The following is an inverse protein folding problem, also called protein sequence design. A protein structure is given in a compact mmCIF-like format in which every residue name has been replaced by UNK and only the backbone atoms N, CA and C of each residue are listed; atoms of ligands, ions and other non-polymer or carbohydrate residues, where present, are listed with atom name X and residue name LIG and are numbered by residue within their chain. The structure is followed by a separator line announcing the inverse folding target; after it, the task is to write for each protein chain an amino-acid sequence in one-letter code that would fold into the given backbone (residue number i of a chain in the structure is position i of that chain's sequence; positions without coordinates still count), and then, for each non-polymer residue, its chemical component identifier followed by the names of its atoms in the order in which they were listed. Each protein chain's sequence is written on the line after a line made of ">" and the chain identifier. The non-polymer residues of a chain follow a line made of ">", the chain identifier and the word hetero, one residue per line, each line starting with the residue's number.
data_IF_708553170630
#
_entry.id   IF_708553170630
#
_cell.length_a   1.000
_cell.length_b   1.000
_cell.length_c   1.000
_cell.angle_alpha   90.00
_cell.angle_beta   90.00
_cell.angle_gamma   90.00
#
_symmetry.space_group_name_H-M   'P 1'
#
loop_
_entity.id
_entity.type
_entity.pdbx_description
1 polymer ?
2 branched ?
3 water ?
#
# COMPACT_ATOMS: atom_id res chain seq x y z
N UNK A 18 18.28 -5.31 -1.63
CA UNK A 18 19.65 -4.95 -1.29
C UNK A 18 19.85 -4.94 0.20
N UNK A 19 18.76 -5.04 0.96
CA UNK A 19 18.82 -4.89 2.39
C UNK A 19 18.08 -6.01 3.12
N UNK A 20 18.62 -6.40 4.27
CA UNK A 20 18.04 -7.44 5.09
C UNK A 20 17.30 -6.79 6.25
N UNK A 21 15.97 -6.79 6.19
CA UNK A 21 15.19 -6.09 7.19
C UNK A 21 15.24 -6.79 8.55
N UNK A 22 15.79 -8.00 8.59
CA UNK A 22 16.09 -8.65 9.84
C UNK A 22 17.37 -8.05 10.42
N UNK A 23 18.25 -7.61 9.51
CA UNK A 23 19.54 -6.98 9.88
C UNK A 23 19.38 -5.57 10.41
N UNK A 24 18.45 -4.83 9.82
CA UNK A 24 18.36 -3.40 10.00
C UNK A 24 16.91 -2.95 10.17
N UNK A 25 16.73 -1.76 10.73
CA UNK A 25 15.39 -1.20 10.96
C UNK A 25 14.72 -0.84 9.64
N UNK A 26 13.69 -1.60 9.28
CA UNK A 26 12.93 -1.39 8.04
C UNK A 26 11.51 -0.92 8.30
N UNK A 27 10.98 -0.12 7.38
CA UNK A 27 9.58 0.29 7.42
C UNK A 27 9.01 0.28 6.01
N UNK A 28 7.74 -0.08 5.87
CA UNK A 28 7.05 0.01 4.59
C UNK A 28 5.98 1.10 4.59
N UNK A 29 6.17 2.12 3.76
CA UNK A 29 5.16 3.17 3.54
C UNK A 29 4.16 2.69 2.52
N UNK A 30 2.88 2.66 2.89
CA UNK A 30 1.85 2.18 1.97
C UNK A 30 0.77 3.23 1.76
N UNK A 31 0.22 3.27 0.54
CA UNK A 31 -0.82 4.23 0.20
C UNK A 31 -2.02 3.54 -0.39
N UNK A 32 -3.19 3.81 0.19
CA UNK A 32 -4.42 3.17 -0.27
C UNK A 32 -5.31 4.08 -1.11
N UNK A 33 -6.10 3.45 -1.97
CA UNK A 33 -7.26 4.05 -2.65
C UNK A 33 -6.92 4.96 -3.81
N UNK A 34 -5.66 4.94 -4.23
CA UNK A 34 -5.30 5.62 -5.45
C UNK A 34 -5.50 4.66 -6.60
N UNK A 35 -5.08 5.06 -7.80
CA UNK A 35 -4.48 6.37 -8.08
C UNK A 35 -5.52 7.47 -8.24
N UNK A 36 -5.11 8.72 -8.04
CA UNK A 36 -5.98 9.85 -8.19
C UNK A 36 -5.17 11.07 -8.58
N UNK A 37 -5.73 12.26 -8.37
CA UNK A 37 -5.12 13.49 -8.87
C UNK A 37 -3.80 13.82 -8.18
N UNK A 38 -3.56 13.23 -7.01
CA UNK A 38 -2.35 13.58 -6.27
C UNK A 38 -1.22 12.57 -6.44
N UNK A 39 -1.51 11.46 -7.11
CA UNK A 39 -0.57 10.35 -7.19
C UNK A 39 0.74 10.71 -7.89
N UNK A 40 0.66 11.42 -9.02
CA UNK A 40 1.88 11.77 -9.74
C UNK A 40 2.78 12.72 -8.95
N UNK A 41 2.19 13.63 -8.19
CA UNK A 41 3.00 14.51 -7.34
C UNK A 41 3.56 13.74 -6.15
N UNK A 42 2.78 12.78 -5.65
CA UNK A 42 3.25 11.90 -4.60
C UNK A 42 4.44 11.09 -5.10
N UNK A 43 4.32 10.56 -6.32
CA UNK A 43 5.39 9.81 -6.96
C UNK A 43 6.63 10.70 -7.18
N UNK A 44 6.40 11.99 -7.41
CA UNK A 44 7.51 12.93 -7.57
C UNK A 44 8.28 13.08 -6.27
N UNK A 45 7.57 13.22 -5.16
CA UNK A 45 8.21 13.38 -3.85
C UNK A 45 9.01 12.13 -3.49
N UNK A 46 8.40 10.96 -3.71
CA UNK A 46 9.06 9.70 -3.41
C UNK A 46 10.35 9.52 -4.22
N UNK A 47 10.27 9.87 -5.50
CA UNK A 47 11.41 9.79 -6.40
C UNK A 47 12.51 10.70 -5.88
N UNK A 48 12.13 11.93 -5.57
CA UNK A 48 13.04 12.94 -5.05
C UNK A 48 13.74 12.45 -3.79
N UNK A 49 13.00 11.75 -2.93
CA UNK A 49 13.57 11.20 -1.70
C UNK A 49 14.20 9.82 -1.90
N UNK A 50 14.18 9.34 -3.14
CA UNK A 50 14.71 8.01 -3.49
C UNK A 50 14.06 6.92 -2.64
N UNK A 51 12.73 6.97 -2.56
CA UNK A 51 11.99 6.15 -1.61
C UNK A 51 10.89 5.31 -2.27
N UNK A 52 11.03 3.98 -2.21
CA UNK A 52 10.02 3.07 -2.74
C UNK A 52 8.82 3.00 -1.82
N UNK A 53 7.65 2.74 -2.37
CA UNK A 53 6.44 2.57 -1.56
C UNK A 53 5.53 1.52 -2.16
N UNK A 54 4.49 1.17 -1.41
CA UNK A 54 3.53 0.19 -1.87
C UNK A 54 2.16 0.85 -2.03
N UNK A 55 1.59 0.71 -3.22
CA UNK A 55 0.28 1.33 -3.48
C UNK A 55 -0.79 0.25 -3.60
N UNK A 56 -1.72 0.25 -2.67
CA UNK A 56 -2.88 -0.64 -2.78
C UNK A 56 -3.97 0.09 -3.55
N UNK A 57 -4.05 -0.23 -4.84
CA UNK A 57 -4.90 0.53 -5.75
C UNK A 57 -6.30 -0.06 -5.87
N UNK A 58 -7.25 0.84 -6.05
CA UNK A 58 -8.64 0.49 -6.34
C UNK A 58 -8.80 0.15 -7.82
N UNK A 59 -9.36 -1.03 -8.10
CA UNK A 59 -9.57 -1.46 -9.47
C UNK A 59 -10.25 -0.42 -10.34
N UNK A 60 -11.27 0.24 -9.80
CA UNK A 60 -12.07 1.17 -10.60
C UNK A 60 -11.32 2.45 -10.96
N UNK A 61 -10.35 2.85 -10.13
CA UNK A 61 -9.55 4.04 -10.44
C UNK A 61 -8.43 3.73 -11.43
N UNK A 62 -7.98 2.48 -11.43
CA UNK A 62 -6.89 2.02 -12.28
C UNK A 62 -7.16 2.32 -13.74
N UNK A 63 -8.40 2.10 -14.17
CA UNK A 63 -8.77 2.26 -15.56
C UNK A 63 -8.60 3.70 -16.06
N UNK A 64 -8.72 4.66 -15.15
CA UNK A 64 -8.53 6.06 -15.50
C UNK A 64 -7.06 6.46 -15.48
N UNK A 65 -6.22 5.63 -14.86
CA UNK A 65 -4.82 5.98 -14.65
C UNK A 65 -3.75 4.98 -15.13
N UNK A 66 -3.84 4.54 -16.40
CA UNK A 66 -2.86 3.55 -16.88
C UNK A 66 -1.41 4.06 -16.88
N UNK A 67 -1.17 5.27 -17.39
CA UNK A 67 0.17 5.86 -17.41
C UNK A 67 0.76 5.90 -16.02
N UNK A 68 -0.05 6.38 -15.07
CA UNK A 68 0.38 6.58 -13.71
C UNK A 68 0.75 5.25 -13.03
N UNK A 69 -0.06 4.22 -13.25
CA UNK A 69 0.29 2.89 -12.75
C UNK A 69 1.53 2.32 -13.42
N UNK A 70 1.70 2.59 -14.72
CA UNK A 70 2.90 2.14 -15.43
C UNK A 70 4.11 2.78 -14.75
N UNK A 71 3.93 4.04 -14.36
CA UNK A 71 4.97 4.81 -13.71
C UNK A 71 5.36 4.22 -12.34
N UNK A 72 4.38 3.75 -11.59
CA UNK A 72 4.65 3.12 -10.30
C UNK A 72 5.57 1.92 -10.46
N UNK A 73 5.28 1.11 -11.47
CA UNK A 73 6.06 -0.08 -11.75
C UNK A 73 7.47 0.28 -12.19
N UNK A 74 7.57 1.19 -13.14
CA UNK A 74 8.85 1.55 -13.72
C UNK A 74 9.76 2.27 -12.72
N UNK A 75 9.17 2.95 -11.75
CA UNK A 75 9.96 3.68 -10.76
C UNK A 75 10.16 2.92 -9.44
N UNK A 76 9.96 1.60 -9.47
CA UNK A 76 10.34 0.74 -8.37
C UNK A 76 9.35 0.53 -7.25
N UNK A 77 8.11 0.94 -7.45
CA UNK A 77 7.12 0.80 -6.39
C UNK A 77 6.40 -0.53 -6.51
N UNK A 78 5.70 -0.92 -5.44
CA UNK A 78 4.94 -2.15 -5.48
C UNK A 78 3.45 -1.83 -5.61
N UNK A 79 2.77 -2.59 -6.45
CA UNK A 79 1.32 -2.46 -6.57
C UNK A 79 0.62 -3.65 -5.94
N UNK A 80 -0.25 -3.37 -4.98
CA UNK A 80 -1.08 -4.40 -4.39
C UNK A 80 -2.53 -4.07 -4.69
N UNK A 81 -3.42 -5.02 -4.43
CA UNK A 81 -4.84 -4.83 -4.70
C UNK A 81 -5.57 -4.28 -3.49
N UNK A 82 -6.48 -3.33 -3.72
CA UNK A 82 -7.38 -2.89 -2.65
C UNK A 82 -8.83 -3.22 -3.01
N UNK A 83 -8.98 -4.25 -3.86
CA UNK A 83 -10.25 -4.68 -4.47
C UNK A 83 -10.73 -3.63 -5.49
N UNK A 84 -11.89 -3.88 -6.08
CA UNK A 84 -12.31 -3.06 -7.21
C UNK A 84 -12.97 -1.76 -6.79
N UNK A 85 -13.94 -1.82 -5.89
CA UNK A 85 -14.67 -0.62 -5.51
C UNK A 85 -14.73 -0.42 -4.00
N UNK A 86 -13.73 -0.92 -3.29
CA UNK A 86 -13.60 -0.65 -1.86
C UNK A 86 -14.76 -1.19 -1.01
N UNK A 87 -15.30 -2.33 -1.39
CA UNK A 87 -16.43 -2.90 -0.63
C UNK A 87 -15.94 -3.78 0.51
N UNK A 88 -16.78 -3.89 1.55
CA UNK A 88 -16.49 -4.77 2.69
C UNK A 88 -16.70 -6.21 2.23
N UNK A 89 -15.60 -6.95 2.17
CA UNK A 89 -15.64 -8.30 1.61
C UNK A 89 -16.44 -9.27 2.47
N UNK A 90 -16.60 -8.95 3.75
CA UNK A 90 -17.30 -9.83 4.67
C UNK A 90 -18.81 -9.85 4.41
N UNK A 91 -19.30 -8.91 3.62
CA UNK A 91 -20.72 -8.85 3.28
C UNK A 91 -21.02 -9.34 1.87
N UNK A 92 -19.97 -9.68 1.13
CA UNK A 92 -20.13 -10.07 -0.26
C UNK A 92 -20.33 -11.57 -0.43
N UNK A 93 -20.89 -11.95 -1.57
CA UNK A 93 -20.98 -13.35 -1.96
C UNK A 93 -19.62 -13.84 -2.44
N UNK A 94 -19.50 -15.13 -2.71
CA UNK A 94 -18.29 -15.67 -3.29
C UNK A 94 -18.09 -15.10 -4.69
N UNK A 95 -19.19 -14.84 -5.38
CA UNK A 95 -19.18 -14.26 -6.71
C UNK A 95 -18.65 -12.83 -6.67
N UNK A 96 -19.15 -12.04 -5.73
CA UNK A 96 -18.75 -10.66 -5.58
C UNK A 96 -17.26 -10.52 -5.26
N UNK A 97 -16.79 -11.38 -4.36
CA UNK A 97 -15.39 -11.39 -3.96
C UNK A 97 -14.48 -11.75 -5.14
N UNK A 98 -14.89 -12.77 -5.89
CA UNK A 98 -14.15 -13.16 -7.09
C UNK A 98 -14.04 -11.99 -8.05
N UNK A 99 -15.16 -11.28 -8.24
CA UNK A 99 -15.16 -10.10 -9.09
C UNK A 99 -14.25 -9.02 -8.53
N UNK A 100 -14.31 -8.79 -7.23
CA UNK A 100 -13.47 -7.77 -6.59
C UNK A 100 -12.00 -8.05 -6.84
N UNK A 101 -11.62 -9.32 -6.67
CA UNK A 101 -10.23 -9.71 -6.87
C UNK A 101 -9.84 -9.65 -8.34
N UNK A 102 -10.60 -10.33 -9.19
CA UNK A 102 -10.21 -10.56 -10.57
C UNK A 102 -10.28 -9.30 -11.44
N UNK A 103 -11.31 -8.48 -11.25
CA UNK A 103 -11.44 -7.26 -12.04
C UNK A 103 -10.29 -6.31 -11.77
N UNK A 104 -9.87 -6.28 -10.52
CA UNK A 104 -8.76 -5.43 -10.10
C UNK A 104 -7.45 -5.92 -10.70
N UNK A 105 -7.25 -7.24 -10.66
CA UNK A 105 -6.09 -7.86 -11.29
C UNK A 105 -6.00 -7.54 -12.78
N UNK A 106 -7.10 -7.76 -13.49
CA UNK A 106 -7.08 -7.55 -14.92
C UNK A 106 -6.89 -6.08 -15.25
N UNK A 107 -7.48 -5.21 -14.42
CA UNK A 107 -7.28 -3.77 -14.56
C UNK A 107 -5.80 -3.39 -14.42
N UNK A 108 -5.19 -3.85 -13.33
CA UNK A 108 -3.79 -3.57 -13.06
C UNK A 108 -2.88 -4.13 -14.15
N UNK A 109 -3.20 -5.33 -14.62
CA UNK A 109 -2.38 -6.00 -15.62
C UNK A 109 -2.43 -5.28 -16.97
N UNK A 110 -3.62 -4.90 -17.41
CA UNK A 110 -3.75 -4.19 -18.68
C UNK A 110 -3.06 -2.83 -18.65
N UNK A 111 -3.13 -2.17 -17.50
CA UNK A 111 -2.57 -0.83 -17.36
C UNK A 111 -1.04 -0.86 -17.20
N UNK A 112 -0.53 -1.77 -16.40
CA UNK A 112 0.89 -1.73 -16.03
C UNK A 112 1.69 -2.98 -16.40
N UNK A 113 1.02 -4.01 -16.87
CA UNK A 113 1.71 -5.21 -17.33
C UNK A 113 2.14 -6.16 -16.22
N UNK A 114 1.77 -5.85 -14.98
CA UNK A 114 2.09 -6.72 -13.86
C UNK A 114 0.83 -7.09 -13.10
N UNK A 115 0.88 -8.19 -12.36
CA UNK A 115 -0.22 -8.52 -11.48
C UNK A 115 0.20 -8.32 -10.03
N UNK A 116 -0.73 -7.81 -9.22
CA UNK A 116 -0.45 -7.60 -7.80
C UNK A 116 -0.18 -8.94 -7.13
N UNK A 117 0.70 -8.94 -6.13
CA UNK A 117 1.03 -10.17 -5.42
C UNK A 117 0.46 -10.14 -4.02
N UNK A 118 -0.10 -8.99 -3.64
CA UNK A 118 -0.67 -8.82 -2.32
C UNK A 118 -2.00 -8.07 -2.39
N UNK A 119 -2.85 -8.29 -1.40
CA UNK A 119 -4.15 -7.62 -1.32
C UNK A 119 -4.35 -7.06 0.09
N UNK A 120 -4.88 -5.84 0.17
CA UNK A 120 -5.31 -5.30 1.45
C UNK A 120 -6.84 -5.24 1.50
N UNK A 121 -7.44 -5.92 2.47
CA UNK A 121 -8.91 -5.89 2.57
C UNK A 121 -9.42 -4.51 3.00
N UNK A 122 -10.44 -4.00 2.29
CA UNK A 122 -11.05 -2.71 2.63
C UNK A 122 -11.54 -2.67 4.08
N UNK A 123 -11.26 -1.56 4.76
CA UNK A 123 -11.65 -1.36 6.16
C UNK A 123 -10.96 -2.34 7.11
N UNK A 124 -10.00 -3.09 6.58
CA UNK A 124 -9.27 -4.08 7.35
C UNK A 124 -10.15 -5.27 7.69
N UNK A 125 -11.33 -5.31 7.08
CA UNK A 125 -12.33 -6.33 7.38
C UNK A 125 -12.05 -7.63 6.62
N UNK A 126 -11.82 -8.71 7.36
CA UNK A 126 -11.51 -10.00 6.76
C UNK A 126 -11.77 -11.11 7.74
N UNK A 127 -11.68 -12.34 7.26
CA UNK A 127 -11.88 -13.51 8.10
C UNK A 127 -11.43 -14.74 7.35
N UNK A 128 -11.07 -15.79 8.09
CA UNK A 128 -10.52 -17.02 7.52
C UNK A 128 -11.33 -17.52 6.32
N UNK A 129 -12.65 -17.59 6.49
CA UNK A 129 -13.52 -18.13 5.46
C UNK A 129 -13.49 -17.29 4.17
N UNK A 130 -13.25 -15.98 4.33
CA UNK A 130 -13.17 -15.07 3.18
C UNK A 130 -11.76 -15.07 2.61
N UNK A 131 -10.78 -15.05 3.50
CA UNK A 131 -9.37 -15.00 3.12
C UNK A 131 -8.97 -16.21 2.29
N UNK A 132 -9.64 -17.34 2.53
CA UNK A 132 -9.42 -18.56 1.76
C UNK A 132 -9.64 -18.35 0.27
N UNK A 133 -10.47 -17.35 -0.05
CA UNK A 133 -10.91 -17.11 -1.41
C UNK A 133 -10.03 -16.08 -2.10
N UNK A 134 -9.04 -15.58 -1.38
CA UNK A 134 -8.11 -14.59 -1.90
C UNK A 134 -6.78 -15.26 -2.26
N UNK A 135 -6.41 -15.20 -3.55
CA UNK A 135 -5.22 -15.87 -4.08
C UNK A 135 -3.90 -15.21 -3.65
N UNK A 136 -3.98 -14.16 -2.83
CA UNK A 136 -2.80 -13.44 -2.38
C UNK A 136 -2.72 -13.37 -0.87
N UNK A 137 -1.52 -13.12 -0.34
CA UNK A 137 -1.37 -12.74 1.08
C UNK A 137 -2.17 -11.48 1.39
N UNK A 138 -2.86 -11.47 2.52
CA UNK A 138 -3.56 -10.26 2.96
C UNK A 138 -2.60 -9.39 3.75
N UNK A 139 -2.48 -8.13 3.35
CA UNK A 139 -1.58 -7.22 4.04
C UNK A 139 -2.35 -6.12 4.75
N UNK A 140 -2.24 -6.09 6.06
CA UNK A 140 -2.90 -5.05 6.84
C UNK A 140 -1.88 -3.97 7.16
N UNK A 141 -1.88 -3.48 8.40
CA UNK A 141 -0.97 -2.42 8.81
C UNK A 141 -0.81 -2.47 10.32
N UNK A 142 0.24 -1.85 10.84
CA UNK A 142 0.36 -1.78 12.29
C UNK A 142 0.40 -0.32 12.75
N UNK A 143 0.58 0.59 11.80
CA UNK A 143 0.51 2.01 12.09
C UNK A 143 -0.56 2.67 11.24
N UNK A 144 -1.59 3.17 11.89
CA UNK A 144 -2.65 3.90 11.20
C UNK A 144 -2.43 5.40 11.41
N UNK A 145 -2.01 6.10 10.37
CA UNK A 145 -1.74 7.54 10.47
C UNK A 145 -3.03 8.34 10.66
N UNK A 146 -4.16 7.70 10.35
CA UNK A 146 -5.47 8.31 10.41
C UNK A 146 -5.62 9.49 9.45
N UNK A 147 -4.77 9.55 8.42
CA UNK A 147 -4.80 10.66 7.47
C UNK A 147 -6.15 10.75 6.75
N UNK A 148 -6.82 9.62 6.61
CA UNK A 148 -8.14 9.60 5.98
C UNK A 148 -9.14 10.43 6.75
N UNK A 149 -8.93 10.56 8.05
CA UNK A 149 -9.86 11.29 8.90
C UNK A 149 -9.47 12.76 9.06
N UNK A 150 -8.22 13.05 9.37
CA UNK A 150 -7.84 14.43 9.67
C UNK A 150 -7.25 15.18 8.48
N UNK A 151 -6.86 14.47 7.42
CA UNK A 151 -6.31 15.07 6.20
C UNK A 151 -5.19 16.05 6.48
N UNK A 152 -4.39 15.75 7.49
CA UNK A 152 -3.45 16.73 7.98
C UNK A 152 -2.02 16.21 7.99
N UNK A 153 -1.16 16.86 7.20
CA UNK A 153 0.19 16.34 6.94
C UNK A 153 1.06 16.27 8.20
N UNK A 154 0.90 17.24 9.11
CA UNK A 154 1.72 17.25 10.32
C UNK A 154 1.37 16.10 11.26
N UNK A 155 0.09 15.81 11.43
CA UNK A 155 -0.33 14.72 12.30
C UNK A 155 0.01 13.37 11.67
N UNK A 156 -0.10 13.29 10.34
CA UNK A 156 0.31 12.09 9.61
C UNK A 156 1.77 11.75 9.91
N UNK A 157 2.63 12.77 9.82
CA UNK A 157 4.05 12.59 10.12
C UNK A 157 4.24 12.14 11.57
N UNK A 158 3.57 12.83 12.48
CA UNK A 158 3.73 12.57 13.92
C UNK A 158 3.36 11.15 14.31
N UNK A 159 2.23 10.66 13.84
CA UNK A 159 1.79 9.31 14.16
C UNK A 159 2.72 8.27 13.53
N UNK A 160 2.95 8.39 12.22
CA UNK A 160 3.84 7.48 11.52
C UNK A 160 5.19 7.38 12.23
N UNK A 161 5.73 8.54 12.59
CA UNK A 161 7.07 8.61 13.15
C UNK A 161 7.15 8.02 14.56
N UNK A 162 6.19 8.37 15.41
CA UNK A 162 6.29 7.92 16.79
C UNK A 162 5.76 6.50 16.99
N UNK A 163 4.90 6.03 16.09
CA UNK A 163 4.37 4.68 16.22
C UNK A 163 5.19 3.64 15.46
N UNK A 164 5.98 4.09 14.49
CA UNK A 164 6.74 3.16 13.64
C UNK A 164 7.71 2.31 14.45
N UNK A 165 7.83 1.06 14.06
CA UNK A 165 8.75 0.13 14.71
C UNK A 165 9.47 -0.59 13.59
N UNK A 166 10.55 -1.32 13.92
CA UNK A 166 11.17 -2.13 12.87
C UNK A 166 10.21 -3.17 12.30
N UNK A 167 10.00 -3.15 10.99
CA UNK A 167 9.09 -4.07 10.35
C UNK A 167 7.68 -3.54 10.24
N UNK A 168 7.48 -2.30 10.68
CA UNK A 168 6.14 -1.71 10.63
C UNK A 168 5.66 -1.52 9.20
N UNK A 169 4.35 -1.60 9.04
CA UNK A 169 3.69 -1.21 7.82
C UNK A 169 2.80 0.00 8.13
N UNK A 170 3.10 1.14 7.50
CA UNK A 170 2.39 2.37 7.80
C UNK A 170 1.28 2.61 6.79
N UNK A 171 0.08 2.89 7.30
CA UNK A 171 -1.05 3.10 6.42
C UNK A 171 -1.31 4.58 6.17
N UNK A 172 -1.24 4.96 4.90
CA UNK A 172 -1.59 6.30 4.47
C UNK A 172 -2.53 6.20 3.29
N UNK A 173 -3.16 7.30 2.90
CA UNK A 173 -4.09 7.25 1.79
C UNK A 173 -3.72 8.23 0.70
N UNK A 174 -3.63 7.71 -0.52
CA UNK A 174 -3.34 8.51 -1.70
C UNK A 174 -4.64 9.09 -2.24
N UNK A 175 -5.25 9.97 -1.45
CA UNK A 175 -6.56 10.53 -1.78
C UNK A 175 -6.60 12.02 -1.54
N UNK A 176 -5.48 12.61 -1.12
CA UNK A 176 -5.48 14.01 -0.75
C UNK A 176 -4.08 14.64 -0.78
N UNK A 177 -4.06 15.94 -0.54
CA UNK A 177 -2.84 16.73 -0.61
C UNK A 177 -1.83 16.36 0.47
N UNK A 178 -2.32 16.09 1.67
CA UNK A 178 -1.42 15.99 2.82
C UNK A 178 -0.43 14.84 2.73
N UNK A 179 -0.78 13.80 1.97
CA UNK A 179 0.15 12.69 1.75
C UNK A 179 1.36 13.17 0.95
N UNK A 180 1.11 13.98 -0.07
CA UNK A 180 2.18 14.60 -0.82
C UNK A 180 3.02 15.47 0.11
N UNK A 181 2.35 16.23 0.97
CA UNK A 181 3.04 17.16 1.86
C UNK A 181 3.79 16.45 2.98
N UNK A 182 3.30 15.28 3.39
CA UNK A 182 3.87 14.58 4.55
C UNK A 182 5.14 13.80 4.20
N UNK A 183 5.21 13.31 2.97
CA UNK A 183 6.30 12.43 2.55
C UNK A 183 7.70 13.00 2.75
N UNK A 184 7.95 14.26 2.32
CA UNK A 184 9.33 14.75 2.53
C UNK A 184 9.76 14.73 3.99
N UNK A 185 8.89 15.22 4.87
CA UNK A 185 9.21 15.29 6.28
C UNK A 185 9.24 13.90 6.93
N UNK A 186 8.31 13.04 6.54
CA UNK A 186 8.24 11.69 7.11
C UNK A 186 9.48 10.88 6.72
N UNK A 187 9.80 10.88 5.44
CA UNK A 187 10.98 10.15 4.95
C UNK A 187 12.26 10.66 5.61
N UNK A 188 12.40 11.97 5.68
CA UNK A 188 13.58 12.59 6.28
C UNK A 188 13.79 12.12 7.72
N UNK A 189 12.71 12.14 8.49
CA UNK A 189 12.81 11.85 9.90
C UNK A 189 13.01 10.36 10.19
N UNK A 190 12.37 9.49 9.41
CA UNK A 190 12.60 8.07 9.53
C UNK A 190 14.05 7.70 9.17
N UNK A 191 14.56 8.25 8.07
CA UNK A 191 15.95 8.03 7.66
C UNK A 191 16.94 8.43 8.75
N UNK A 192 16.73 9.62 9.31
CA UNK A 192 17.61 10.17 10.32
C UNK A 192 17.57 9.33 11.60
N UNK A 193 16.47 8.60 11.78
CA UNK A 193 16.29 7.73 12.94
C UNK A 193 16.87 6.34 12.70
N UNK A 194 17.38 6.09 11.49
CA UNK A 194 18.05 4.83 11.20
C UNK A 194 17.16 3.81 10.52
N UNK A 195 16.02 4.24 10.01
CA UNK A 195 15.13 3.36 9.27
C UNK A 195 15.39 3.37 7.77
N UNK A 196 15.27 2.21 7.14
CA UNK A 196 15.28 2.08 5.70
C UNK A 196 13.86 1.82 5.20
N UNK A 197 13.43 2.58 4.18
CA UNK A 197 12.09 2.44 3.64
C UNK A 197 12.06 1.45 2.48
N UNK A 198 11.17 0.47 2.57
CA UNK A 198 11.13 -0.63 1.62
C UNK A 198 9.71 -0.87 1.11
N UNK A 199 9.59 -1.72 0.09
CA UNK A 199 8.28 -2.17 -0.34
C UNK A 199 7.83 -3.27 0.61
N UNK A 200 6.56 -3.65 0.54
CA UNK A 200 6.04 -4.74 1.35
C UNK A 200 6.77 -6.02 1.00
N UNK A 201 7.00 -6.24 -0.29
CA UNK A 201 7.75 -7.38 -0.78
C UNK A 201 9.13 -7.50 -0.13
N UNK A 202 9.89 -6.40 -0.12
CA UNK A 202 11.23 -6.39 0.49
C UNK A 202 11.15 -6.58 1.99
N UNK A 203 10.11 -6.00 2.58
CA UNK A 203 9.89 -6.09 4.01
C UNK A 203 9.77 -7.54 4.45
N UNK A 204 9.11 -8.35 3.64
CA UNK A 204 8.83 -9.73 4.00
C UNK A 204 9.83 -10.72 3.43
N UNK A 205 10.86 -10.25 2.74
CA UNK A 205 11.90 -11.15 2.26
C UNK A 205 12.65 -11.74 3.45
N UNK A 206 12.73 -13.06 3.51
CA UNK A 206 13.37 -13.74 4.62
C UNK A 206 12.41 -14.06 5.76
N UNK A 207 11.14 -13.71 5.55
CA UNK A 207 10.08 -14.05 6.49
C UNK A 207 9.00 -14.81 5.70
N UNK A 208 8.20 -15.64 6.37
CA UNK A 208 7.11 -16.32 5.68
C UNK A 208 5.97 -15.34 5.40
N UNK A 209 5.42 -15.50 4.21
CA UNK A 209 4.48 -14.55 3.63
C UNK A 209 3.63 -15.34 2.64
N UNK A 210 2.46 -15.78 3.10
CA UNK A 210 1.69 -16.77 2.35
C UNK A 210 0.29 -16.30 1.96
N UNK A 211 -0.24 -16.85 0.86
CA UNK A 211 -1.62 -16.59 0.43
C UNK A 211 -2.65 -16.96 1.50
N UNK A 212 -3.75 -16.23 1.55
CA UNK A 212 -4.85 -16.44 2.49
C UNK A 212 -4.47 -16.14 3.94
N UNK A 213 -3.27 -15.62 4.15
CA UNK A 213 -2.83 -15.24 5.50
C UNK A 213 -2.75 -13.72 5.65
N UNK A 214 -3.10 -13.24 6.83
CA UNK A 214 -3.09 -11.80 7.08
C UNK A 214 -1.84 -11.39 7.85
N UNK A 215 -1.23 -10.29 7.42
CA UNK A 215 -0.01 -9.78 8.06
C UNK A 215 -0.12 -8.28 8.28
N UNK A 216 0.31 -7.84 9.46
CA UNK A 216 0.35 -6.41 9.76
C UNK A 216 1.71 -6.03 10.34
X LIG B 1 -10.47 1.58 10.95
X LIG B 1 -11.66 2.45 10.53
X LIG B 1 -11.93 2.19 9.06
X LIG B 1 -10.68 2.56 8.29
X LIG B 1 -9.54 1.66 8.77
X LIG B 1 -8.28 1.93 7.93
X LIG B 1 -13.41 0.89 11.42
X LIG B 1 -14.61 0.80 12.34
X LIG B 1 -12.83 2.12 11.36
X LIG B 1 -10.13 1.82 12.32
X LIG B 1 -13.03 3.01 8.63
X LIG B 1 -10.88 2.33 6.90
X LIG B 1 -9.31 1.88 10.17
X LIG B 1 -7.91 3.31 8.05
X LIG B 1 -13.05 -0.10 10.78
X LIG B 2 -10.86 3.49 6.08
X LIG B 2 -10.69 2.96 4.75
X LIG B 2 -10.52 4.20 3.84
X LIG B 2 -11.85 4.91 3.86
X LIG B 2 -12.13 5.29 5.32
X LIG B 2 -13.49 6.01 5.37
X LIG B 2 -9.04 1.29 3.89
X LIG B 2 -7.66 0.70 4.19
X LIG B 2 -9.42 2.21 4.77
X LIG B 2 -10.19 3.82 2.50
X LIG B 2 -11.76 6.11 3.09
X LIG B 2 -12.18 4.13 6.16
X LIG B 2 -14.51 5.14 4.87
X LIG B 2 -9.77 0.80 3.05
#
# INVERSE_FOLDING_TARGET
>A
HHHHHHAGQPEPVATPPAVDCATTKCVALTFDDGPGEYTNRLLDELSEQHTPATFFVLGKNVKKYPKTLKRMVDEGHQIGSHTFDHKDITKLTAEGIEHEVQWTDEAIEQAAGVKPQILRPPYGAHGAVYDRLIPYPLVLWDVDTLDWKHHDPQKTVRIALEEAKPGSIILMHDIHESSVKAVPQLVSKLHDAGYTLVTVDQLFAGTDFKPAKAYDHRFKTNP
>B hetero
1 NAG C1 C2 C3 C4 C5 C6 C7 C8 N2 O1 O3 O4 O5 O6 O7
2 NAG C1 C2 C3 C4 C5 C6 C7 C8 N2 O3 O4 O5 O6 O7
#
